data_IF_420178846014
#
_entry.id   IF_420178846014
#
_cell.length_a   1.000
_cell.length_b   1.000
_cell.length_c   1.000
_cell.angle_alpha   90.00
_cell.angle_beta   90.00
_cell.angle_gamma   90.00
#
_symmetry.space_group_name_H-M   'P 1'
#
loop_
_entity.id
_entity.type
_entity.pdbx_description
1 polymer ?
#
# COMPACT_ATOMS: atom_id res chain seq x y z
N UNK A 1 37.73 -24.06 70.44
CA UNK A 1 37.27 -23.15 69.95
C UNK A 1 36.52 -22.85 68.87
N UNK A 2 34.96 -23.04 68.50
CA UNK A 2 34.22 -23.56 67.40
C UNK A 2 33.81 -21.99 66.51
N UNK A 3 34.37 -22.18 65.45
CA UNK A 3 34.42 -21.06 64.75
C UNK A 3 33.24 -21.51 63.65
N UNK A 4 32.25 -20.27 63.56
CA UNK A 4 31.24 -20.50 62.76
C UNK A 4 30.80 -19.51 61.97
N UNK A 5 31.66 -20.69 60.57
CA UNK A 5 31.49 -20.01 59.33
C UNK A 5 29.94 -19.52 58.53
N UNK A 6 29.28 -18.23 58.07
CA UNK A 6 28.39 -17.95 57.54
C UNK A 6 28.19 -17.82 56.25
N UNK A 7 27.63 -18.55 55.70
CA UNK A 7 27.95 -18.88 54.13
C UNK A 7 26.47 -17.48 53.65
N UNK A 8 27.22 -16.30 53.15
CA UNK A 8 26.08 -15.03 52.48
C UNK A 8 26.12 -15.96 50.75
N UNK A 9 24.78 -16.40 50.33
CA UNK A 9 24.39 -16.88 49.33
C UNK A 9 24.09 -15.44 47.91
N UNK A 10 24.65 -15.12 47.59
CA UNK A 10 24.44 -13.96 46.24
C UNK A 10 23.52 -14.12 45.06
N UNK A 11 21.91 -14.15 45.21
CA UNK A 11 20.99 -14.81 44.00
C UNK A 11 21.27 -13.68 43.30
N UNK A 12 22.05 -13.75 42.45
CA UNK A 12 22.33 -12.41 41.19
C UNK A 12 20.63 -13.23 40.32
N UNK A 13 20.10 -12.11 40.48
CA UNK A 13 18.82 -12.27 39.45
C UNK A 13 19.24 -11.53 38.50
N UNK A 14 19.25 -12.15 37.03
CA UNK A 14 19.23 -11.58 35.80
C UNK A 14 17.90 -11.32 35.39
N UNK A 15 17.62 -9.95 34.89
CA UNK A 15 16.43 -9.59 34.49
C UNK A 15 16.92 -9.35 32.75
N UNK A 16 16.22 -10.52 31.92
CA UNK A 16 16.56 -10.41 30.63
C UNK A 16 15.51 -9.68 29.70
N UNK A 17 15.93 -8.28 29.74
CA UNK A 17 15.53 -7.41 29.00
C UNK A 17 15.11 -8.09 27.37
N UNK A 18 14.27 -8.59 27.54
CA UNK A 18 13.81 -8.88 25.75
C UNK A 18 13.34 -7.82 24.88
N UNK A 19 14.51 -7.22 24.15
CA UNK A 19 14.51 -6.19 23.19
C UNK A 19 13.55 -6.65 22.11
N UNK A 20 12.44 -6.69 22.15
CA UNK A 20 11.70 -7.18 21.16
C UNK A 20 11.67 -6.03 20.22
N UNK A 21 12.05 -6.66 18.80
CA UNK A 21 12.41 -5.94 17.37
C UNK A 21 11.01 -5.27 17.00
N UNK A 22 10.59 -4.05 17.59
CA UNK A 22 9.16 -3.00 16.86
C UNK A 22 9.69 -2.98 15.87
N UNK A 23 8.27 -3.62 15.15
CA UNK A 23 8.33 -3.54 13.57
C UNK A 23 7.87 -2.08 13.49
N UNK A 24 8.86 -1.16 12.23
CA UNK A 24 9.00 0.31 11.59
C UNK A 24 7.76 0.21 11.12
N UNK A 25 7.04 1.80 11.85
CA UNK A 25 5.80 1.97 11.13
C UNK A 25 5.60 1.69 9.93
N UNK A 26 4.44 1.92 9.47
CA UNK A 26 4.23 2.00 8.13
C UNK A 26 5.02 2.92 6.81
N UNK A 27 4.83 4.31 7.88
CA UNK A 27 5.23 5.39 6.97
C UNK A 27 6.55 5.32 7.28
N UNK A 28 7.62 4.43 7.89
CA UNK A 28 8.75 4.65 7.90
C UNK A 28 9.52 3.77 6.90
N UNK A 29 8.85 2.69 5.99
CA UNK A 29 9.20 2.10 4.83
C UNK A 29 9.27 2.51 3.63
N UNK A 30 8.90 3.61 3.73
CA UNK A 30 8.45 4.46 2.57
C UNK A 30 9.68 5.25 2.11
N UNK A 31 10.46 5.81 0.93
CA UNK A 31 11.42 6.62 0.73
C UNK A 31 11.32 8.16 1.08
N UNK A 32 12.31 9.00 1.10
CA UNK A 32 11.76 10.14 1.84
C UNK A 32 10.97 10.84 0.95
N UNK A 33 11.10 11.27 -0.71
CA UNK A 33 10.16 11.49 -1.90
C UNK A 33 8.77 11.44 -1.34
N UNK A 34 8.54 9.92 -1.57
CA UNK A 34 6.67 9.51 -1.30
C UNK A 34 6.37 10.10 0.23
N UNK A 35 7.53 10.11 1.44
CA UNK A 35 6.97 10.48 2.79
C UNK A 35 6.63 12.05 2.36
N UNK A 36 7.24 12.58 1.98
CA UNK A 36 6.96 14.45 1.62
C UNK A 36 5.64 14.29 0.91
N UNK A 37 5.57 13.70 -0.58
CA UNK A 37 4.15 14.04 -1.29
C UNK A 37 2.83 12.66 -0.24
N UNK A 38 3.05 11.94 0.65
CA UNK A 38 1.96 11.52 0.89
C UNK A 38 1.66 12.39 2.52
N UNK A 39 2.63 12.88 3.05
CA UNK A 39 2.38 13.60 4.42
C UNK A 39 1.36 15.07 3.93
N UNK A 40 2.12 15.57 3.12
CA UNK A 40 1.47 16.61 1.96
C UNK A 40 -0.15 16.36 1.91
N UNK A 41 -0.46 15.21 1.38
CA UNK A 41 -1.56 15.26 0.89
C UNK A 41 -2.54 14.42 1.69
N UNK A 42 -1.83 13.65 3.19
CA UNK A 42 -2.72 13.01 3.84
C UNK A 42 -3.00 14.19 4.96
N UNK A 43 -2.72 15.29 5.14
CA UNK A 43 -3.02 16.68 5.66
C UNK A 43 -4.17 17.23 4.91
N UNK A 44 -4.38 17.46 3.59
CA UNK A 44 -5.57 18.16 2.74
C UNK A 44 -6.32 16.66 2.18
N UNK A 45 -6.32 15.44 2.20
CA UNK A 45 -7.94 14.34 1.89
C UNK A 45 -8.02 13.91 3.30
N UNK A 46 -7.54 13.95 4.37
CA UNK A 46 -7.86 13.51 5.93
C UNK A 46 -7.62 11.76 5.61
N UNK A 47 -6.11 11.44 4.96
CA UNK A 47 -6.17 10.02 4.60
C UNK A 47 -4.93 9.68 5.33
N UNK A 48 -4.86 8.45 5.86
CA UNK A 48 -4.27 7.44 6.45
C UNK A 48 -3.64 6.14 5.38
N UNK A 49 -2.43 5.65 5.78
CA UNK A 49 -1.67 4.33 5.63
C UNK A 49 -2.09 3.23 6.14
N UNK A 50 -3.09 2.23 4.97
CA UNK A 50 -4.01 1.41 5.51
C UNK A 50 -3.32 0.13 5.07
N UNK A 51 -2.36 -0.36 6.56
CA UNK A 51 -1.59 -1.51 6.30
C UNK A 51 -2.19 -3.06 6.42
N UNK A 52 -2.89 -2.70 6.28
CA UNK A 52 -4.20 -4.44 6.62
C UNK A 52 -3.93 -4.78 5.22
N UNK A 53 -2.91 -4.79 4.60
CA UNK A 53 -2.36 -6.22 3.61
C UNK A 53 -0.37 -5.60 3.57
N UNK A 54 -0.25 -6.68 3.42
CA UNK A 54 1.19 -6.80 3.03
C UNK A 54 1.44 -7.55 1.58
N UNK A 55 2.68 -6.71 0.55
CA UNK A 55 2.65 -5.66 0.98
C UNK A 55 1.25 -4.21 0.97
N UNK A 56 1.58 -3.75 1.59
CA UNK A 56 0.59 -2.19 1.89
C UNK A 56 1.08 -1.29 0.74
N UNK A 57 2.22 -1.28 -0.07
CA UNK A 57 3.03 -0.55 -0.70
C UNK A 57 3.06 -1.61 -2.33
N UNK A 58 2.95 -1.09 -3.46
CA UNK A 58 3.54 -1.62 -4.67
C UNK A 58 4.77 -0.42 -5.14
N UNK A 59 5.62 -0.85 -5.98
CA UNK A 59 6.14 -0.38 -6.86
C UNK A 59 6.50 -0.47 -8.37
N UNK A 60 6.03 0.14 -9.14
CA UNK A 60 6.31 -0.03 -10.85
C UNK A 60 6.41 1.39 -11.20
N UNK A 61 6.25 1.18 -12.58
CA UNK A 61 6.48 2.53 -13.75
C UNK A 61 4.52 2.99 -14.22
N UNK A 62 4.51 3.69 -13.20
CA UNK A 62 2.75 3.61 -13.29
C UNK A 62 3.16 4.35 -13.98
N UNK A 63 3.10 5.75 -14.38
CA UNK A 63 3.07 6.95 -15.36
C UNK A 63 3.95 6.84 -16.62
N UNK A 64 4.84 5.66 -16.19
CA UNK A 64 5.12 5.74 -18.14
C UNK A 64 6.47 6.39 -17.85
N UNK A 65 7.00 7.24 -16.71
CA UNK A 65 8.58 7.90 -16.87
C UNK A 65 9.28 7.73 -16.72
N UNK A 66 9.21 6.36 -16.66
CA UNK A 66 10.44 5.26 -16.13
C UNK A 66 11.56 5.62 -15.10
N UNK A 67 10.81 5.97 -14.20
CA UNK A 67 11.23 5.98 -12.88
C UNK A 67 10.21 5.22 -11.73
N UNK A 68 10.67 4.82 -10.40
CA UNK A 68 10.05 4.27 -9.87
C UNK A 68 8.95 4.99 -8.90
N UNK A 69 7.98 4.67 -9.09
CA UNK A 69 6.50 4.75 -8.21
C UNK A 69 6.09 4.40 -7.43
N UNK A 70 5.34 4.81 -6.94
CA UNK A 70 5.12 3.66 -5.89
C UNK A 70 3.16 3.93 -5.71
N UNK A 71 2.20 3.14 -5.65
CA UNK A 71 1.15 3.04 -4.90
C UNK A 71 0.94 2.49 -3.74
N UNK A 72 0.08 2.98 -2.57
CA UNK A 72 0.35 2.59 -1.48
C UNK A 72 -1.55 2.66 -1.18
N UNK A 73 -1.63 1.62 0.06
CA UNK A 73 -3.23 1.57 0.30
C UNK A 73 -3.41 2.18 1.49
N UNK A 74 -4.41 2.87 1.51
CA UNK A 74 -4.63 4.11 2.18
C UNK A 74 -6.42 3.82 3.27
N UNK A 75 -6.58 4.68 4.20
CA UNK A 75 -8.15 4.94 4.10
C UNK A 75 -8.48 6.39 4.69
N UNK A 76 -9.44 6.91 4.31
CA UNK A 76 -9.82 7.85 4.83
C UNK A 76 -10.26 7.73 6.09
N UNK A 77 -9.69 8.81 6.92
CA UNK A 77 -10.32 9.36 8.18
C UNK A 77 -11.43 9.43 8.38
N UNK A 78 -12.04 10.17 7.67
CA UNK A 78 -13.39 10.22 8.01
C UNK A 78 -14.55 9.51 7.49
N UNK A 79 -14.37 8.94 6.10
CA UNK A 79 -15.34 8.07 5.80
C UNK A 79 -15.09 6.34 6.12
N UNK A 80 -13.79 6.28 6.29
CA UNK A 80 -13.49 5.44 6.57
C UNK A 80 -13.24 3.85 5.03
N UNK A 81 -13.72 4.91 4.48
CA UNK A 81 -13.62 3.92 2.86
C UNK A 81 -12.12 3.36 2.70
N UNK A 82 -11.24 2.43 1.78
CA UNK A 82 -10.20 2.30 1.45
C UNK A 82 -9.99 2.40 -0.44
N UNK A 83 -9.04 3.13 0.06
CA UNK A 83 -8.45 3.16 -1.01
C UNK A 83 -6.95 2.96 -1.61
N UNK A 84 -6.45 3.97 -3.02
CA UNK A 84 -5.24 4.01 -3.22
C UNK A 84 -4.56 5.29 -3.78
N UNK A 85 -3.79 5.60 -3.06
CA UNK A 85 -2.68 6.82 -3.71
C UNK A 85 -1.53 6.36 -4.45
N UNK A 86 -1.70 6.74 -5.51
CA UNK A 86 -0.34 6.38 -6.29
C UNK A 86 0.48 7.84 -6.19
N UNK A 87 1.52 7.68 -6.10
CA UNK A 87 3.02 8.43 -5.71
C UNK A 87 3.53 8.76 -6.49
N UNK A 88 3.61 9.54 -7.87
CA UNK A 88 4.80 9.81 -8.69
C UNK A 88 5.79 10.16 -8.31
N UNK A 89 7.32 9.97 -8.73
CA UNK A 89 8.41 10.01 -8.36
C UNK A 89 8.98 11.35 -9.06
N UNK A 90 8.18 12.05 -10.00
CA UNK A 90 8.65 12.99 -10.90
C UNK A 90 7.36 13.98 -10.21
N UNK A 91 7.47 15.54 -11.26
CA UNK A 91 7.00 16.48 -10.99
C UNK A 91 5.14 16.00 -11.36
N UNK A 92 4.55 14.69 -10.92
CA UNK A 92 3.19 14.54 -11.63
C UNK A 92 2.46 14.61 -10.05
N UNK A 93 1.44 14.74 -9.92
CA UNK A 93 0.52 15.76 -9.09
C UNK A 93 -0.05 13.74 -8.10
N UNK A 94 0.68 13.78 -6.67
CA UNK A 94 -0.44 12.24 -6.18
C UNK A 94 -2.10 12.01 -7.12
N UNK A 95 -2.20 11.03 -7.23
CA UNK A 95 -3.70 10.69 -7.34
C UNK A 95 -4.01 9.51 -6.39
N UNK A 96 -5.56 9.64 -6.11
CA UNK A 96 -6.10 9.27 -5.56
C UNK A 96 -7.44 8.57 -5.64
N UNK A 97 -7.74 6.92 -5.88
CA UNK A 97 -8.61 6.42 -6.16
C UNK A 97 -9.13 5.32 -5.04
N UNK A 98 -10.52 5.37 -4.85
CA UNK A 98 -11.18 4.83 -3.59
C UNK A 98 -11.44 5.94 -2.77
N UNK A 99 -11.56 5.64 -1.37
CA UNK A 99 -11.42 6.06 -0.25
C UNK A 99 -12.22 7.39 -0.29
N UNK A 100 -13.53 7.46 -1.01
CA UNK A 100 -13.97 8.29 -1.19
C UNK A 100 -14.29 9.17 -2.61
N UNK A 101 -13.16 8.68 -3.40
CA UNK A 101 -12.90 8.90 -4.69
C UNK A 101 -13.26 8.06 -5.58
N UNK A 102 -14.73 7.99 -6.30
CA UNK A 102 -15.14 7.33 -7.07
C UNK A 102 -14.02 6.81 -8.56
N UNK A 103 -13.92 5.64 -8.88
CA UNK A 103 -12.96 4.99 -10.22
C UNK A 103 -14.35 4.05 -11.03
N UNK A 104 -15.25 4.96 -11.62
CA UNK A 104 -15.99 4.29 -12.76
C UNK A 104 -16.64 2.82 -11.62
N UNK A 105 -16.60 1.79 -12.15
CA UNK A 105 -17.05 0.51 -12.13
C UNK A 105 -16.95 -0.13 -10.95
N UNK A 106 -15.50 0.08 -10.22
CA UNK A 106 -14.69 0.17 -9.12
C UNK A 106 -15.58 0.69 -8.13
N UNK A 107 -16.26 1.55 -7.91
CA UNK A 107 -16.60 2.22 -6.78
C UNK A 107 -15.74 3.23 -6.19
N UNK A 108 -16.27 3.94 -4.73
CA UNK A 108 -15.47 5.29 -4.10
C UNK A 108 -14.76 3.99 -2.98
N UNK A 109 -15.03 2.76 -2.68
CA UNK A 109 -14.51 2.03 -1.51
C UNK A 109 -13.94 0.78 -1.84
N UNK A 110 -12.86 0.79 -1.64
CA UNK A 110 -11.71 -0.66 -1.89
C UNK A 110 -11.49 -1.56 -0.39
N UNK A 111 -12.42 -1.25 0.37
CA UNK A 111 -12.31 -2.44 1.44
C UNK A 111 -12.74 -4.16 0.97
N UNK A 112 -12.93 -4.04 -0.07
CA UNK A 112 -13.20 -5.40 -0.78
C UNK A 112 -12.18 -5.99 -1.50
N UNK A 113 -11.16 -5.52 -1.65
CA UNK A 113 -9.99 -6.21 -1.98
C UNK A 113 -8.85 -6.96 -1.48
N UNK A 114 -8.67 -7.87 -1.30
CA UNK A 114 -7.84 -9.51 -0.93
C UNK A 114 -6.84 -9.12 -2.27
N UNK A 115 -7.00 -9.26 -3.41
CA UNK A 115 -5.73 -9.42 -4.45
C UNK A 115 -5.32 -7.59 -4.50
N UNK A 116 -3.94 -7.81 -4.54
CA UNK A 116 -2.81 -6.35 -5.13
C UNK A 116 -1.98 -6.47 -5.34
N UNK A 117 -1.82 -6.46 -6.75
CA UNK A 117 0.13 -6.86 -7.69
C UNK A 117 -0.03 -6.16 -8.69
N UNK A 118 1.08 -5.94 -9.04
CA UNK A 118 1.50 -5.32 -9.89
C UNK A 118 1.56 -6.38 -11.42
N UNK A 119 1.59 -5.47 -12.39
CA UNK A 119 1.13 -6.10 -13.63
C UNK A 119 1.55 -5.23 -14.49
N UNK A 120 3.05 -5.92 -15.54
CA UNK A 120 3.74 -5.22 -16.00
C UNK A 120 3.37 -4.48 -17.31
N UNK A 121 3.86 -3.57 -17.62
CA UNK A 121 4.57 -3.03 -18.76
C UNK A 121 4.87 -4.02 -19.86
N UNK A 122 3.46 -3.86 -21.03
CA UNK A 122 3.44 -4.77 -22.35
C UNK A 122 2.78 -6.07 -21.88
N UNK A 123 1.99 -6.44 -20.82
CA UNK A 123 1.43 -7.37 -20.56
C UNK A 123 0.10 -7.34 -21.29
N UNK A 124 -0.50 -8.24 -21.81
CA UNK A 124 -1.77 -8.28 -22.80
C UNK A 124 -3.01 -8.71 -21.69
N UNK A 125 -4.03 -7.91 -21.34
CA UNK A 125 -5.00 -7.61 -19.94
C UNK A 125 -6.31 -8.13 -20.86
N UNK A 126 -7.24 -9.47 -20.46
CA UNK A 126 -8.38 -9.45 -21.32
C UNK A 126 -9.01 -9.27 -20.64
N UNK A 127 -10.54 -8.22 -20.92
CA UNK A 127 -11.12 -7.89 -19.89
C UNK A 127 -12.35 -8.91 -20.84
N UNK A 128 -13.42 -8.80 -19.45
CA UNK A 128 -15.08 -9.63 -20.03
C UNK A 128 -16.12 -8.69 -20.42
N UNK A 129 -15.64 -7.33 -20.79
CA UNK A 129 -16.90 -6.45 -21.42
C UNK A 129 -15.97 -5.52 -21.92
N UNK A 130 -14.48 -5.44 -22.29
CA UNK A 130 -13.89 -4.28 -23.06
C UNK A 130 -13.25 -4.96 -23.96
N UNK A 131 -12.44 -4.22 -24.95
CA UNK A 131 -11.69 -4.74 -25.53
C UNK A 131 -9.97 -5.14 -24.68
N UNK A 132 -9.67 -6.53 -25.33
CA UNK A 132 -8.11 -6.93 -24.51
C UNK A 132 -7.06 -5.77 -24.75
N UNK A 133 -6.67 -5.33 -23.59
CA UNK A 133 -5.58 -4.02 -23.90
C UNK A 133 -3.96 -4.65 -23.51
N UNK A 134 -3.36 -3.81 -24.69
CA UNK A 134 -1.79 -4.28 -23.68
C UNK A 134 -1.34 -2.77 -23.27
N UNK A 135 -0.55 -3.01 -22.28
CA UNK A 135 -0.52 -2.07 -20.56
C UNK A 135 0.66 -1.23 -21.93
N UNK A 136 0.57 0.21 -21.47
CA UNK A 136 1.76 1.10 -21.52
C UNK A 136 2.71 1.40 -20.37
N UNK A 137 2.20 1.43 -19.72
CA UNK A 137 2.26 1.85 -18.32
C UNK A 137 2.52 0.83 -17.21
N UNK A 138 2.98 0.29 -16.37
CA UNK A 138 2.92 -0.77 -15.21
C UNK A 138 1.34 -0.51 -14.42
N UNK A 139 0.83 -1.53 -14.66
CA UNK A 139 -0.99 -1.32 -13.97
C UNK A 139 -0.69 -1.93 -12.53
N UNK A 140 -1.96 -2.60 -11.98
CA UNK A 140 -2.24 -2.86 -10.57
C UNK A 140 -3.44 -3.59 -10.81
N UNK A 141 -3.42 -5.07 -10.50
CA UNK A 141 -4.45 -5.91 -10.44
C UNK A 141 -4.65 -5.91 -9.24
N UNK A 142 -6.23 -5.44 -9.00
CA UNK A 142 -7.49 -5.51 -8.12
C UNK A 142 -8.03 -6.70 -8.05
N UNK A 143 -8.97 -7.27 -7.16
CA UNK A 143 -9.75 -8.62 -6.77
C UNK A 143 -10.11 -8.92 -5.51
N UNK A 144 -11.03 -9.77 -5.31
CA UNK A 144 -11.01 -10.53 -4.31
C UNK A 144 -11.28 -11.93 -4.66
N UNK A 145 -10.95 -12.99 -3.89
CA UNK A 145 -10.54 -13.96 -4.66
C UNK A 145 -12.51 -14.94 -4.63
N UNK A 146 -12.70 -15.53 -5.93
CA UNK A 146 -13.52 -15.87 -6.07
C UNK A 146 -14.89 -14.91 -6.49
N UNK A 147 -14.69 -13.84 -7.28
CA UNK A 147 -15.63 -12.60 -7.25
C UNK A 147 -15.14 -11.93 -8.18
N UNK A 148 -15.15 -10.65 -7.91
CA UNK A 148 -14.81 -9.51 -8.90
C UNK A 148 -13.13 -9.05 -9.34
N UNK A 149 -12.75 -9.21 -10.42
CA UNK A 149 -11.14 -8.43 -10.33
C UNK A 149 -11.26 -6.85 -11.22
N UNK A 150 -10.27 -7.02 -11.21
CA UNK A 150 -10.34 -5.55 -12.44
C UNK A 150 -8.71 -5.11 -12.19
N UNK A 151 -8.21 -4.02 -13.52
CA UNK A 151 -6.96 -3.70 -13.81
C UNK A 151 -7.68 -2.08 -13.66
N UNK A 152 -6.74 -1.83 -12.63
CA UNK A 152 -5.85 -0.38 -12.39
C UNK A 152 -5.03 -0.14 -13.22
N UNK A 153 -4.83 1.00 -13.89
CA UNK A 153 -3.97 1.90 -14.78
C UNK A 153 -3.87 3.15 -15.11
N UNK A 154 -3.04 3.79 -15.02
CA UNK A 154 -2.78 5.75 -15.77
C UNK A 154 -2.75 5.54 -16.77
N UNK A 155 -3.66 6.39 -17.90
CA UNK A 155 -3.63 6.91 -18.58
C UNK A 155 -3.55 8.48 -19.28
N UNK A 156 -2.87 8.97 -19.34
CA UNK A 156 -2.62 10.53 -19.58
C UNK A 156 -3.29 10.73 -18.54
N UNK A 157 -2.37 10.68 -17.05
CA UNK A 157 -2.49 11.21 -15.45
C UNK A 157 -3.80 11.01 -15.13
N UNK A 158 -4.30 10.04 -15.44
CA UNK A 158 -5.93 9.40 -14.69
C UNK A 158 -5.84 8.11 -14.90
N UNK A 159 -6.59 7.72 -13.50
CA UNK A 159 -6.30 6.51 -13.27
C UNK A 159 -7.96 5.65 -13.96
N UNK A 160 -7.62 4.37 -14.70
CA UNK A 160 -8.50 3.75 -15.84
C UNK A 160 -8.54 2.35 -14.99
N UNK A 161 -10.09 1.82 -14.75
CA UNK A 161 -10.74 0.92 -14.26
C UNK A 161 -10.90 0.08 -15.14
N UNK A 162 -10.38 -1.31 -15.48
CA UNK A 162 -11.32 -2.28 -16.78
C UNK A 162 -11.03 -3.45 -16.18
N UNK A 163 -12.67 -3.77 -15.88
CA UNK A 163 -13.02 -4.91 -15.00
C UNK A 163 -12.47 -6.02 -16.53
N UNK A 164 -11.82 -7.43 -15.40
CA UNK A 164 -11.16 -8.43 -15.77
C UNK A 164 -12.54 -9.42 -15.51
N UNK A 165 -13.04 -9.76 -14.27
CA UNK A 165 -14.05 -10.30 -13.74
C UNK A 165 -15.12 -10.12 -12.82
N UNK A 166 -16.21 -10.57 -13.11
CA UNK A 166 -16.93 -10.82 -11.99
C UNK A 166 -17.94 -11.80 -10.86
#
# INVERSE_FOLDING_TARGET
>A
MNGRSIAVTVALVFSADMAGAQALPPQAQLPSWATQQLESLAKREAIEINARMNPFVLRGDFDGDGKGDLAVLIKSKDSKKEGIVFLFKQKAAPLIVGAGHALSNGGDDFAWLEVWQVEDKGSRQHSYHEKSLKLKTDGIVVGKEGAASALIYIKGGKAVWQQQGD
#
